data_IF_678975444606
#
_entry.id   IF_678975444606
#
_cell.length_a   1.000
_cell.length_b   1.000
_cell.length_c   1.000
_cell.angle_alpha   90.00
_cell.angle_beta   90.00
_cell.angle_gamma   90.00
#
_symmetry.space_group_name_H-M   'P 1'
#
loop_
_entity.id
_entity.type
_entity.pdbx_description
1 polymer ?
#
# COMPACT_ATOMS: atom_id res chain seq x y z
N UNK A 1 -0.86 29.55 -4.25
CA UNK A 1 -1.44 29.16 -3.07
C UNK A 1 -1.40 27.79 -3.28
N UNK A 2 -1.06 27.25 -2.23
CA UNK A 2 -1.19 25.61 -1.69
C UNK A 2 -2.72 25.20 -2.58
N UNK A 3 -2.41 24.43 -3.53
CA UNK A 3 -3.89 23.39 -4.02
C UNK A 3 -4.71 22.46 -2.88
N UNK A 4 -3.64 21.34 -2.05
CA UNK A 4 -4.48 21.06 -1.38
C UNK A 4 -3.06 20.82 0.03
N UNK A 5 -3.19 21.41 0.92
CA UNK A 5 -2.62 21.49 2.01
C UNK A 5 -2.53 20.24 2.85
N UNK A 6 -1.16 19.24 2.86
CA UNK A 6 -1.54 18.23 3.76
C UNK A 6 -0.34 18.15 4.87
N UNK A 7 -0.51 17.37 5.71
CA UNK A 7 0.53 17.15 6.51
C UNK A 7 0.97 15.67 5.68
N UNK A 8 2.82 15.00 6.01
CA UNK A 8 3.12 14.46 4.90
C UNK A 8 4.21 13.59 6.09
N UNK A 9 3.59 12.41 6.07
CA UNK A 9 5.55 11.82 7.52
C UNK A 9 5.72 10.83 6.23
N UNK A 10 7.18 10.71 6.44
CA UNK A 10 7.81 9.38 5.77
C UNK A 10 8.77 9.20 7.15
N UNK A 11 7.95 7.86 7.65
CA UNK A 11 8.74 7.20 8.88
C UNK A 11 9.70 6.53 7.91
N UNK A 12 11.01 5.74 8.90
CA UNK A 12 11.98 5.32 8.46
C UNK A 12 11.87 3.97 9.19
N UNK A 13 11.96 2.54 8.24
CA UNK A 13 12.13 1.25 8.68
C UNK A 13 13.87 0.84 8.56
N UNK A 14 13.60 0.52 9.98
CA UNK A 14 14.98 -0.05 10.41
C UNK A 14 15.91 -1.24 9.40
N UNK A 15 16.81 -0.73 9.71
CA UNK A 15 17.98 -1.85 8.43
C UNK A 15 17.49 -3.23 8.52
N UNK A 16 17.42 -3.88 9.18
CA UNK A 16 16.42 -5.30 9.21
C UNK A 16 15.54 -5.89 9.33
N UNK A 17 14.69 -4.94 9.40
CA UNK A 17 13.28 -4.80 9.45
C UNK A 17 12.06 -4.56 7.76
N UNK A 18 11.10 -5.39 8.04
CA UNK A 18 10.43 -5.17 7.31
C UNK A 18 8.82 -4.28 7.19
N UNK A 19 8.05 -3.06 6.27
CA UNK A 19 6.86 -2.93 6.68
C UNK A 19 5.78 -3.57 6.81
N UNK A 20 6.06 -5.16 6.17
CA UNK A 20 5.15 -5.97 5.58
C UNK A 20 5.24 -7.15 6.01
N UNK A 21 4.47 -8.19 6.70
CA UNK A 21 4.21 -9.51 7.22
C UNK A 21 3.53 -10.36 6.21
N UNK A 22 4.19 -10.43 5.15
CA UNK A 22 3.34 -11.63 4.32
C UNK A 22 4.46 -12.83 4.12
N UNK A 23 3.59 -14.39 4.43
CA UNK A 23 4.28 -15.50 3.52
C UNK A 23 4.78 -15.25 2.43
N UNK A 24 6.26 -15.75 2.82
CA UNK A 24 6.73 -15.92 1.67
C UNK A 24 6.29 -17.22 0.30
N UNK A 25 5.69 -17.83 0.65
CA UNK A 25 5.12 -19.13 0.14
C UNK A 25 4.10 -19.16 -0.93
N UNK A 26 2.86 -18.18 0.02
CA UNK A 26 1.74 -18.15 -0.55
C UNK A 26 1.24 -16.46 -0.33
N UNK A 27 1.93 -15.62 0.22
CA UNK A 27 1.67 -14.29 0.32
C UNK A 27 0.57 -13.78 0.95
N UNK A 28 0.15 -14.87 2.13
CA UNK A 28 -0.84 -14.71 3.04
C UNK A 28 -0.35 -13.89 3.85
N UNK A 29 -1.40 -12.83 4.27
CA UNK A 29 -0.79 -11.54 5.55
C UNK A 29 -1.09 -12.31 6.88
N UNK A 30 -0.04 -12.07 7.86
CA UNK A 30 0.28 -12.86 8.80
C UNK A 30 -0.52 -12.17 9.95
N UNK A 31 -0.99 -13.40 11.21
CA UNK A 31 -1.99 -12.42 11.71
C UNK A 31 -1.48 -11.52 12.16
N UNK A 32 0.32 -10.84 13.00
CA UNK A 32 0.68 -9.75 13.70
C UNK A 32 1.14 -9.10 12.33
N UNK A 33 1.23 -7.59 12.68
CA UNK A 33 2.11 -6.87 11.86
C UNK A 33 2.99 -7.06 12.51
N UNK A 34 4.00 -6.76 11.59
CA UNK A 34 5.69 -6.29 12.10
C UNK A 34 5.83 -4.99 12.93
N UNK A 35 6.81 -4.83 13.61
CA UNK A 35 7.46 -3.85 14.39
C UNK A 35 6.70 -2.36 13.47
N UNK A 36 7.74 -2.55 12.82
CA UNK A 36 7.08 -0.94 11.82
C UNK A 36 6.15 -0.65 11.63
N UNK A 37 5.49 -1.71 11.44
CA UNK A 37 3.53 -1.58 11.03
C UNK A 37 3.33 -1.34 12.61
N UNK A 38 3.63 -1.67 13.26
CA UNK A 38 2.86 -1.08 14.50
C UNK A 38 2.83 -0.08 14.95
N UNK A 39 4.20 0.68 15.14
CA UNK A 39 4.68 1.76 15.23
C UNK A 39 3.85 3.14 14.17
N UNK A 40 4.10 2.79 13.12
CA UNK A 40 3.29 3.30 12.02
C UNK A 40 2.15 3.80 12.48
N UNK A 41 1.13 2.73 12.26
CA UNK A 41 0.09 2.98 13.19
C UNK A 41 -0.34 3.48 14.40
N UNK A 42 0.85 3.26 15.21
CA UNK A 42 0.76 4.69 16.83
C UNK A 42 1.26 6.03 15.93
N UNK A 43 1.98 5.84 15.41
CA UNK A 43 1.92 7.29 15.29
C UNK A 43 1.23 8.11 14.48
N UNK A 44 0.26 7.58 13.16
CA UNK A 44 -0.79 8.11 12.92
C UNK A 44 -2.13 8.50 13.70
N UNK A 45 -1.67 7.26 14.54
CA UNK A 45 -3.42 7.35 15.97
C UNK A 45 -2.52 8.99 16.97
N UNK A 46 -1.29 8.83 17.37
CA UNK A 46 -0.68 9.68 17.69
C UNK A 46 -1.31 11.32 17.15
N UNK A 47 -0.79 11.40 15.74
CA UNK A 47 -1.00 12.45 14.80
C UNK A 47 -2.36 13.15 14.79
N UNK A 48 -3.06 12.03 15.10
CA UNK A 48 -4.62 11.96 15.24
C UNK A 48 -5.42 13.02 16.16
N UNK A 49 -4.60 13.02 16.87
CA UNK A 49 -5.02 13.01 18.67
C UNK A 49 -3.79 15.00 18.66
N UNK A 50 -2.99 15.05 18.35
CA UNK A 50 -2.35 16.14 18.82
C UNK A 50 -1.49 17.16 17.29
N UNK A 51 -2.62 16.39 16.44
CA UNK A 51 -2.22 17.42 15.36
C UNK A 51 -3.62 17.98 14.29
N UNK A 52 -4.01 19.24 13.95
CA UNK A 52 -5.37 19.23 13.19
C UNK A 52 -5.45 18.30 12.00
N UNK A 53 -5.29 16.95 11.91
CA UNK A 53 -5.28 16.09 11.27
C UNK A 53 -6.97 15.35 10.81
N UNK A 54 -7.36 15.54 9.33
CA UNK A 54 -8.25 15.34 9.14
C UNK A 54 -8.71 13.18 8.87
N UNK A 55 -9.18 13.30 9.87
CA UNK A 55 -9.08 11.79 9.93
C UNK A 55 -9.84 10.58 9.14
N UNK A 56 -10.67 11.55 8.13
CA UNK A 56 -11.45 10.58 6.96
C UNK A 56 -10.72 11.09 5.93
N UNK A 57 -9.31 11.77 5.89
CA UNK A 57 -8.71 11.66 4.22
C UNK A 57 -7.29 11.04 4.82
N UNK A 58 -6.94 10.22 5.55
CA UNK A 58 -5.66 9.91 5.61
C UNK A 58 -5.14 9.05 4.31
N UNK A 59 -4.52 9.24 3.55
CA UNK A 59 -3.84 8.34 2.55
C UNK A 59 -2.18 7.57 2.86
N UNK A 60 -2.35 6.83 2.02
CA UNK A 60 -1.14 5.81 2.15
C UNK A 60 -0.38 5.42 0.51
N UNK A 61 0.75 5.40 0.53
CA UNK A 61 1.29 5.07 -0.27
C UNK A 61 2.40 4.47 0.49
N UNK A 62 3.50 3.88 -1.23
CA UNK A 62 4.71 3.51 -0.45
C UNK A 62 5.00 2.45 -2.09
N UNK A 63 6.85 2.48 -2.10
CA UNK A 63 7.57 1.40 -3.34
C UNK A 63 7.93 0.47 -2.75
N UNK A 64 8.21 -0.53 -3.92
CA UNK A 64 8.70 -1.91 -3.20
C UNK A 64 8.15 -2.54 -2.00
N UNK A 65 9.12 -2.50 -1.07
CA UNK A 65 9.05 -2.87 0.40
C UNK A 65 7.80 -2.36 1.28
N UNK A 66 8.13 -0.66 0.52
CA UNK A 66 6.56 0.20 1.07
C UNK A 66 5.36 -0.25 0.54
N UNK A 67 5.61 -0.75 -0.89
CA UNK A 67 4.49 -1.15 -1.98
C UNK A 67 3.62 -2.42 -0.96
N UNK A 68 4.63 -3.42 -0.65
CA UNK A 68 3.89 -4.65 0.12
C UNK A 68 3.48 -3.89 1.57
N UNK A 69 4.15 -3.14 2.15
CA UNK A 69 3.59 -2.46 3.36
C UNK A 69 2.00 -1.67 3.33
N UNK A 70 1.95 -0.95 2.15
CA UNK A 70 0.72 -0.04 1.82
C UNK A 70 -0.44 -1.18 1.78
N UNK A 71 -0.18 -2.53 1.14
CA UNK A 71 -1.31 -3.54 1.23
C UNK A 71 -1.23 -4.15 2.22
N UNK A 72 -0.55 -4.26 3.21
CA UNK A 72 -0.52 -4.99 4.47
C UNK A 72 -1.59 -3.87 5.58
N UNK A 73 -0.63 -2.50 5.10
CA UNK A 73 -1.62 -1.64 6.17
C UNK A 73 -3.61 -1.64 6.08
N UNK A 74 -3.27 -1.89 4.85
CA UNK A 74 -5.39 -1.22 3.89
C UNK A 74 -5.77 -3.03 4.72
N UNK A 75 -5.22 -3.96 4.49
CA UNK A 75 -5.75 -5.16 4.18
C UNK A 75 -6.35 -5.95 5.79
N UNK A 76 -4.96 -4.67 7.04
CA UNK A 76 -4.88 -5.23 8.29
C UNK A 76 -5.86 -3.96 9.13
N UNK A 77 -6.00 -2.65 8.79
CA UNK A 77 -6.44 -1.62 8.92
C UNK A 77 -7.85 -0.81 7.72
N UNK A 78 -8.86 -1.48 7.34
CA UNK A 78 -9.29 -1.30 6.42
C UNK A 78 -9.97 -0.16 6.26
N UNK A 79 -10.09 0.40 7.26
CA UNK A 79 -10.97 1.54 7.48
C UNK A 79 -10.20 3.20 8.16
N UNK A 80 -9.30 2.42 7.83
CA UNK A 80 -7.90 3.73 8.97
C UNK A 80 -7.80 4.70 7.43
N UNK A 81 -7.74 4.28 6.23
CA UNK A 81 -7.34 4.95 4.95
C UNK A 81 -8.14 5.30 4.11
N UNK A 82 -8.29 6.31 3.31
CA UNK A 82 -9.19 7.14 2.58
C UNK A 82 -8.68 6.81 1.12
N UNK A 83 -8.18 6.66 0.62
CA UNK A 83 -7.25 5.46 -0.65
C UNK A 83 -5.93 5.41 -0.35
N UNK A 84 -5.49 4.50 -1.35
CA UNK A 84 -3.53 3.86 -1.51
C UNK A 84 -3.33 3.76 -2.73
N UNK A 85 -1.58 3.80 -2.91
CA UNK A 85 -1.12 3.71 -4.40
C UNK A 85 -0.06 3.04 -3.49
N UNK A 86 -0.55 1.81 -3.96
CA UNK A 86 0.95 0.87 -4.10
C UNK A 86 1.44 0.74 -5.34
N UNK A 87 2.92 0.97 -5.12
CA UNK A 87 3.82 1.23 -6.28
C UNK A 87 4.44 -0.15 -6.11
N UNK A 88 4.97 -0.93 -6.68
CA UNK A 88 5.66 -2.10 -7.41
C UNK A 88 5.61 -2.86 -5.79
N UNK A 89 4.08 -3.55 -5.66
CA UNK A 89 3.89 -4.25 -4.58
C UNK A 89 3.41 -5.54 -4.47
N UNK A 90 3.22 -5.89 -3.19
CA UNK A 90 1.78 -6.98 -3.36
C UNK A 90 0.90 -7.17 -2.59
N UNK A 91 -0.26 -8.07 -2.33
CA UNK A 91 -1.33 -8.23 -1.12
C UNK A 91 -1.63 -9.58 -1.03
N UNK A 92 -2.42 -9.99 -0.10
CA UNK A 92 -3.32 -10.79 0.33
C UNK A 92 -4.50 -11.23 -0.80
N UNK A 93 -4.09 -11.83 -1.42
CA UNK A 93 -5.79 -11.51 -2.64
C UNK A 93 -6.53 -12.66 -2.22
N UNK A 94 -6.79 -13.10 -1.18
CA UNK A 94 -8.44 -13.68 0.06
C UNK A 94 -8.32 -12.28 0.75
N UNK A 95 -7.80 -11.32 0.83
CA UNK A 95 -8.90 -10.33 1.55
C UNK A 95 -8.82 -9.39 1.03
N UNK A 96 -9.18 -9.49 -0.03
CA UNK A 96 -9.66 -7.97 -1.03
C UNK A 96 -11.13 -7.84 -0.59
N UNK A 97 -11.74 -8.57 0.17
CA UNK A 97 -13.49 -8.44 0.50
C UNK A 97 -13.40 -7.23 1.53
N UNK A 98 -12.39 -7.50 2.30
CA UNK A 98 -12.30 -6.32 3.14
C UNK A 98 -11.78 -4.79 3.25
N UNK A 99 -11.37 -4.58 1.35
CA UNK A 99 -10.65 -3.11 1.18
C UNK A 99 -11.65 -3.18 -0.47
N UNK A 100 -12.39 -3.95 -0.22
CA UNK A 100 -13.16 -3.10 -1.90
C UNK A 100 -14.11 -2.17 -1.99
N UNK A 101 -14.14 -1.23 -0.80
CA UNK A 101 -15.09 -0.43 -0.32
C UNK A 101 -13.82 0.86 -0.86
N UNK A 102 -12.44 0.66 -1.03
CA UNK A 102 -11.47 1.70 -0.75
C UNK A 102 -11.17 1.84 -2.30
N UNK A 103 -10.68 3.47 -2.18
CA UNK A 103 -9.93 3.72 -3.69
C UNK A 103 -8.57 3.26 -3.61
N UNK A 104 -8.24 2.21 -4.70
CA UNK A 104 -6.94 1.90 -4.87
C UNK A 104 -6.49 2.36 -6.13
N UNK A 105 -5.43 2.95 -6.49
CA UNK A 105 -4.37 2.69 -7.50
C UNK A 105 -2.85 2.29 -7.41
N UNK A 106 -3.01 1.45 -8.47
CA UNK A 106 -1.82 0.35 -8.61
C UNK A 106 -1.08 0.66 -9.65
N UNK A 107 0.20 0.59 -8.95
CA UNK A 107 1.27 1.25 -10.28
C UNK A 107 2.48 0.47 -10.31
N UNK A 108 2.78 -0.20 -11.53
CA UNK A 108 4.25 -1.15 -11.76
C UNK A 108 4.82 -0.70 -12.99
N UNK A 109 5.90 -1.14 -13.02
CA UNK A 109 6.70 -1.05 -14.60
C UNK A 109 6.32 -2.54 -15.11
N UNK A 110 6.39 -3.30 -16.08
CA UNK A 110 5.99 -3.93 -16.45
C UNK A 110 7.14 -5.25 -16.73
N UNK A 111 8.40 -4.87 -16.71
CA UNK A 111 9.54 -5.14 -16.71
C UNK A 111 10.37 -5.19 -15.85
N UNK A 112 9.51 -5.05 -14.63
CA UNK A 112 10.37 -4.85 -13.11
C UNK A 112 11.02 -6.46 -12.64
N UNK A 113 12.48 -6.46 -12.76
CA UNK A 113 12.83 -7.68 -12.48
C UNK A 113 13.07 -8.19 -10.82
N UNK A 114 12.79 -6.94 -9.79
CA UNK A 114 13.01 -6.92 -8.33
C UNK A 114 11.51 -7.56 -8.05
N UNK A 115 10.75 -7.26 -7.98
CA UNK A 115 9.02 -7.61 -7.69
C UNK A 115 8.60 -7.71 -8.94
N UNK A 116 7.72 -9.18 -8.96
CA UNK A 116 7.06 -9.60 -10.08
C UNK A 116 6.06 -8.85 -10.88
N UNK A 117 5.61 -8.24 -11.64
CA UNK A 117 4.66 -7.55 -12.34
C UNK A 117 3.32 -8.14 -11.82
N UNK A 118 3.15 -9.73 -12.10
CA UNK A 118 2.30 -10.05 -11.85
C UNK A 118 1.47 -10.55 -10.44
N UNK A 119 2.20 -10.20 -9.56
CA UNK A 119 1.66 -9.38 -7.84
C UNK A 119 0.90 -8.56 -8.27
N UNK A 120 1.10 -7.37 -8.78
CA UNK A 120 -0.18 -6.07 -8.69
C UNK A 120 -0.96 -6.69 -9.60
N UNK A 121 -0.72 -7.52 -11.06
CA UNK A 121 -1.81 -8.15 -11.42
C UNK A 121 -3.07 -8.93 -10.90
N UNK A 122 -2.26 -9.84 -10.33
CA UNK A 122 -3.26 -10.49 -9.08
C UNK A 122 -4.15 -9.55 -8.16
N UNK A 123 -3.54 -8.66 -7.72
CA UNK A 123 -4.23 -7.97 -6.93
C UNK A 123 -5.25 -6.95 -7.91
N UNK A 124 -5.00 -6.62 -8.82
CA UNK A 124 -6.29 -5.76 -10.02
C UNK A 124 -6.95 -7.12 -10.07
N UNK A 125 -6.64 -7.92 -10.48
CA UNK A 125 -7.70 -9.15 -10.56
C UNK A 125 -9.09 -9.57 -9.93
N UNK A 126 -8.01 -10.04 -8.65
CA UNK A 126 -8.81 -10.64 -7.39
C UNK A 126 -9.60 -9.27 -6.62
N UNK A 127 -9.32 -7.85 -6.26
CA UNK A 127 -9.91 -6.22 -6.36
C UNK A 127 -11.58 -6.35 -7.44
N UNK A 128 -10.92 -6.39 -8.78
CA UNK A 128 -12.37 -6.31 -9.63
C UNK A 128 -13.63 -7.61 -9.50
N UNK A 129 -12.73 -8.88 -9.23
CA UNK A 129 -13.96 -9.94 -9.11
C UNK A 129 -14.77 -9.86 -7.70
N UNK A 130 -13.74 -9.21 -7.06
CA UNK A 130 -14.95 -9.03 -5.62
C UNK A 130 -15.55 -7.63 -5.95
N UNK A 131 -15.35 -6.61 -6.99
CA UNK A 131 -16.76 -5.86 -7.10
C UNK A 131 -16.23 -4.32 -6.81
N UNK A 132 -14.89 -4.42 -6.80
CA UNK A 132 -13.88 -3.14 -6.63
C UNK A 132 -13.26 -2.62 -7.92
N UNK A 133 -13.33 -1.54 -8.31
CA UNK A 133 -12.30 -0.38 -9.58
C UNK A 133 -11.15 0.00 -9.18
N UNK A 134 -10.44 -0.49 -9.09
CA UNK A 134 -9.05 -0.10 -8.70
C UNK A 134 -8.75 0.60 -10.08
N UNK A 135 -8.09 2.25 -9.82
CA UNK A 135 -7.02 2.14 -10.75
C UNK A 135 -5.32 1.81 -10.88
N UNK A 136 -5.38 1.56 -12.42
CA UNK A 136 -4.48 0.47 -13.24
C UNK A 136 -3.52 1.48 -13.75
N UNK A 137 -2.09 1.65 -13.58
CA UNK A 137 -1.05 2.16 -14.88
C UNK A 137 0.36 1.32 -14.78
N UNK A 138 0.53 0.57 -15.59
CA UNK A 138 1.85 -0.31 -15.76
C UNK A 138 1.95 0.43 -17.54
N UNK A 139 3.65 0.56 -16.68
CA UNK A 139 4.42 0.99 -17.79
C UNK A 139 5.09 0.18 -18.47
N UNK A 140 4.70 0.29 -20.00
CA UNK A 140 5.31 -1.13 -20.73
C UNK A 140 6.94 -1.78 -20.81
N UNK A 141 7.86 -0.63 -20.72
CA UNK A 141 9.43 -0.37 -21.01
C UNK A 141 9.28 0.03 -19.35
N UNK A 142 8.96 -0.01 -18.27
CA UNK A 142 9.90 0.26 -17.45
C UNK A 142 10.58 -0.64 -16.39
N UNK A 143 11.03 -0.83 -15.71
CA UNK A 143 11.62 -1.61 -14.43
C UNK A 143 11.18 -1.14 -13.29
N UNK A 144 12.07 -2.04 -11.99
CA UNK A 144 11.92 -1.55 -11.09
C UNK A 144 11.36 0.16 -10.97
N UNK A 145 11.82 0.76 -11.30
CA UNK A 145 12.30 2.08 -11.18
C UNK A 145 10.79 3.16 -11.63
N UNK A 146 9.57 2.26 -11.67
CA UNK A 146 8.05 2.65 -12.02
C UNK A 146 7.70 3.89 -11.59
N UNK A 147 8.17 4.85 -10.45
CA UNK A 147 8.04 6.11 -10.02
C UNK A 147 8.75 6.67 -10.35
N UNK A 148 9.78 6.70 -11.72
CA UNK A 148 10.29 7.80 -11.71
C UNK A 148 9.95 8.44 -13.46
N UNK A 149 8.91 7.10 -14.04
CA UNK A 149 8.44 7.93 -15.21
C UNK A 149 6.56 8.46 -14.48
N UNK A 150 6.32 8.80 -13.67
CA UNK A 150 5.63 9.55 -13.09
C UNK A 150 5.63 11.08 -13.17
#
# INVERSE_FOLDING_TARGET
MMRHPAFVIAPQCPQNMSWSNFSRTDMKLQPTPTKPMELLIGLIRQLIKTQPIDSTRIYITGLSMGGYGTYDAIERYPHLFAAAVPVCGAGDTSKVSSIVHLPIWIVHGAEDPAVNPKFSLDMLNALTKAGAHPGFTQYPEVGYFSWLGA
#
